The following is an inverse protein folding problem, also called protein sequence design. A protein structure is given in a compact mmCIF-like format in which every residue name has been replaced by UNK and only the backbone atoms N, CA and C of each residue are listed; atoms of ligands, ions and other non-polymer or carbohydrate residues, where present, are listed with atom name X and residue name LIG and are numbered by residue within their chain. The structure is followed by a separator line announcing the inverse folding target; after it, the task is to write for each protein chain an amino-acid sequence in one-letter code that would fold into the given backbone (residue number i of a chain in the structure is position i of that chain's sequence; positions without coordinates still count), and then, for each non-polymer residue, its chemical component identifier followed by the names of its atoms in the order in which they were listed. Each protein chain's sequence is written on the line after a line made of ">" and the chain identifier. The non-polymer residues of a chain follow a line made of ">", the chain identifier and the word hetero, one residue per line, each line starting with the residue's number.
data_IF_579045320879
#
_entry.id   IF_579045320879
#
_cell.length_a   1.000
_cell.length_b   1.000
_cell.length_c   1.000
_cell.angle_alpha   90.00
_cell.angle_beta   90.00
_cell.angle_gamma   90.00
#
_symmetry.space_group_name_H-M   'P 1'
#
loop_
_entity.id
_entity.type
_entity.pdbx_description
1 polymer ?
#
# COMPACT_ATOMS: atom_id res chain seq x y z
N UNK A 1 -0.10 11.88 -5.14
CA UNK A 1 -1.16 11.44 -5.33
C UNK A 1 -1.56 10.89 -4.62
N UNK A 2 -2.83 10.71 -4.08
CA UNK A 2 -3.47 9.78 -3.16
C UNK A 2 -3.55 8.40 -3.63
N UNK A 3 -3.10 7.11 -3.51
CA UNK A 3 -2.89 6.22 -4.04
C UNK A 3 -3.49 4.77 -3.08
N UNK A 4 -3.89 3.63 -3.67
CA UNK A 4 -4.67 2.58 -3.14
C UNK A 4 -4.05 1.50 -3.02
N UNK A 5 -3.50 0.63 -2.74
CA UNK A 5 -2.64 -0.62 -2.76
C UNK A 5 -3.40 -1.89 -1.79
N UNK A 6 -4.07 -2.52 -2.54
CA UNK A 6 -4.24 -3.72 -2.19
C UNK A 6 -3.64 -5.10 -2.07
N UNK A 7 -3.21 -5.78 -1.11
CA UNK A 7 -2.35 -6.76 -1.26
C UNK A 7 -2.86 -7.86 0.22
N UNK A 8 -1.85 -9.13 0.24
CA UNK A 8 -2.08 -9.68 1.28
C UNK A 8 -0.69 -9.56 2.42
N UNK A 9 -0.93 -9.28 3.55
CA UNK A 9 0.11 -9.69 4.46
C UNK A 9 -0.24 -10.43 5.33
N UNK A 10 1.28 -10.77 5.89
CA UNK A 10 1.49 -12.13 6.69
C UNK A 10 2.00 -11.73 7.82
N UNK A 11 1.63 -11.29 8.91
CA UNK A 11 1.84 -10.65 10.01
C UNK A 11 1.49 -11.72 11.09
N UNK A 12 2.77 -11.38 11.57
CA UNK A 12 3.69 -12.52 13.04
C UNK A 12 2.52 -11.90 14.31
N UNK A 13 1.40 -12.48 14.47
CA UNK A 13 1.04 -12.02 15.28
C UNK A 13 0.99 -13.18 16.54
N UNK A 14 1.78 -13.31 17.22
CA UNK A 14 2.15 -14.02 18.07
C UNK A 14 2.63 -15.88 17.80
N UNK A 15 2.59 -17.07 18.06
CA UNK A 15 3.07 -18.00 17.96
C UNK A 15 2.72 -18.46 16.26
N UNK A 16 2.07 -18.03 15.81
CA UNK A 16 1.87 -18.18 14.27
C UNK A 16 1.59 -16.91 13.37
N UNK A 17 2.34 -16.52 12.35
CA UNK A 17 2.38 -16.00 11.11
C UNK A 17 0.62 -16.17 10.18
N UNK A 18 0.06 -14.96 10.02
CA UNK A 18 -1.68 -15.27 9.83
C UNK A 18 -1.07 -13.74 8.58
N UNK A 19 -2.34 -14.44 7.26
CA UNK A 19 -2.30 -13.71 5.99
C UNK A 19 -3.56 -12.89 6.50
N UNK A 20 -3.31 -11.72 6.20
CA UNK A 20 -4.57 -11.03 6.39
C UNK A 20 -4.41 -10.23 4.77
N UNK A 21 -5.96 -10.48 4.26
CA UNK A 21 -6.19 -9.24 3.34
C UNK A 21 -6.03 -7.54 3.61
N UNK A 22 -5.11 -7.09 3.53
CA UNK A 22 -4.61 -5.15 3.95
C UNK A 22 -5.11 -4.45 2.03
N UNK A 23 -4.99 -3.03 2.69
CA UNK A 23 -5.46 -1.86 2.36
C UNK A 23 -4.17 -1.11 2.92
N UNK A 24 -3.50 -0.55 1.62
CA UNK A 24 -2.47 0.68 2.06
C UNK A 24 -2.84 2.05 1.46
N UNK A 25 -3.18 2.82 2.16
CA UNK A 25 -3.38 3.77 1.33
C UNK A 25 -2.33 4.73 1.71
N UNK A 26 -1.60 5.31 0.69
CA UNK A 26 -0.41 5.89 0.44
C UNK A 26 -0.44 7.29 -0.51
N UNK A 27 0.68 8.27 0.13
CA UNK A 27 0.70 9.20 -1.03
C UNK A 27 2.18 8.76 -2.12
N UNK A 28 2.18 8.44 -3.56
CA UNK A 28 2.99 8.24 -3.87
C UNK A 28 3.37 9.50 -4.84
N UNK A 29 5.11 9.70 -4.88
CA UNK A 29 5.71 10.60 -5.61
C UNK A 29 6.47 9.93 -6.31
N UNK A 30 7.52 10.33 -7.21
CA UNK A 30 8.54 9.93 -8.55
C UNK A 30 9.21 8.70 -7.47
N UNK A 31 10.11 8.91 -6.13
CA UNK A 31 10.74 8.48 -5.49
C UNK A 31 10.59 7.78 -4.28
N UNK A 32 9.05 8.33 -3.60
CA UNK A 32 8.96 8.44 -2.31
C UNK A 32 7.32 7.97 -2.28
N UNK A 33 7.27 6.57 -0.93
CA UNK A 33 5.44 5.85 -1.36
C UNK A 33 5.26 6.20 0.58
N UNK A 34 4.68 7.11 0.49
CA UNK A 34 4.36 7.79 1.85
C UNK A 34 3.07 7.06 2.49
N UNK A 35 3.36 5.79 3.71
CA UNK A 35 2.38 5.41 3.97
C UNK A 35 1.35 5.97 4.81
N UNK A 36 0.05 6.22 4.40
CA UNK A 36 -0.92 7.40 5.64
C UNK A 36 -1.43 6.47 6.15
N UNK A 37 -2.25 5.18 5.65
CA UNK A 37 -2.74 4.38 6.40
C UNK A 37 -2.48 2.82 5.93
N UNK A 38 -3.04 1.86 6.94
CA UNK A 38 -2.91 0.45 6.68
C UNK A 38 -4.44 0.14 7.39
N UNK A 39 -4.68 -0.64 6.04
CA UNK A 39 -6.48 -1.51 7.07
C UNK A 39 -6.22 -2.91 6.48
N UNK A 40 -6.35 -3.66 7.39
CA UNK A 40 -6.60 -4.99 7.27
C UNK A 40 -8.33 -5.55 7.63
N UNK A 41 -8.37 -6.88 6.76
CA UNK A 41 -9.98 -7.19 6.22
C UNK A 41 -10.10 -8.05 7.88
N UNK A 42 -11.29 -7.66 8.53
CA UNK A 42 -12.01 -8.78 9.73
C UNK A 42 -12.97 -8.75 9.45
N UNK A 43 -13.54 -9.68 8.79
CA UNK A 43 -14.47 -10.30 8.65
C UNK A 43 -15.17 -9.67 7.46
N UNK A 44 -16.11 -9.36 8.06
CA UNK A 44 -16.79 -8.17 7.18
C UNK A 44 -16.24 -6.57 6.79
N UNK A 45 -15.59 -6.26 8.08
CA UNK A 45 -14.71 -4.90 7.66
C UNK A 45 -13.29 -4.70 7.51
N UNK A 46 -13.22 -3.23 7.18
CA UNK A 46 -11.94 -3.01 7.42
C UNK A 46 -11.70 -2.19 8.48
N UNK A 47 -10.37 -2.73 8.82
CA UNK A 47 -10.19 -2.46 10.31
C UNK A 47 -8.85 -1.23 10.21
N UNK A 48 -8.73 -0.27 10.50
CA UNK A 48 -7.61 0.65 10.63
C UNK A 48 -6.63 -0.07 11.99
N UNK A 49 -5.47 -0.39 11.28
CA UNK A 49 -4.16 -0.96 11.77
C UNK A 49 -2.86 -0.30 11.91
N UNK A 50 -2.73 0.63 13.12
CA UNK A 50 -1.56 2.08 13.10
C UNK A 50 -0.60 1.42 13.54
N UNK A 51 -0.33 0.22 14.27
CA UNK A 51 0.70 -0.34 14.63
C UNK A 51 1.87 -1.22 13.45
N UNK A 52 0.73 -1.47 12.54
CA UNK A 52 1.06 -2.13 11.48
C UNK A 52 2.54 -1.17 10.60
N UNK A 53 2.30 0.06 10.56
CA UNK A 53 2.69 1.31 9.87
C UNK A 53 4.04 0.47 10.05
N UNK A 54 4.03 0.67 11.97
CA UNK A 54 5.62 0.56 12.61
C UNK A 54 6.17 -0.91 12.36
N UNK A 55 5.65 -1.56 11.31
CA UNK A 55 5.77 -3.21 11.09
C UNK A 55 6.92 -2.89 9.86
N UNK A 56 5.79 -2.25 9.04
CA UNK A 56 6.00 -2.30 7.70
C UNK A 56 7.08 -1.12 7.31
N UNK A 57 7.62 -0.31 8.13
CA UNK A 57 8.61 0.79 7.74
C UNK A 57 9.76 0.25 7.64
N UNK A 58 10.18 -1.03 8.69
CA UNK A 58 11.24 -2.27 8.32
C UNK A 58 11.52 -2.72 6.89
N UNK A 59 10.24 -2.71 5.64
CA UNK A 59 9.93 -3.62 5.04
C UNK A 59 10.29 -2.82 3.42
N UNK A 60 12.11 -2.97 3.54
CA UNK A 60 11.83 -2.51 2.48
C UNK A 60 10.99 -2.87 1.18
N UNK A 61 11.44 -4.49 0.98
CA UNK A 61 10.49 -4.85 -0.47
C UNK A 61 9.35 -4.31 -0.60
N UNK A 62 8.33 -3.89 0.29
CA UNK A 62 6.49 -3.41 0.31
C UNK A 62 7.06 -1.92 -0.07
N UNK A 63 7.98 -1.57 0.16
CA UNK A 63 8.05 0.20 -0.33
C UNK A 63 8.82 0.01 -1.68
N UNK A 64 9.65 -0.76 -2.13
CA UNK A 64 9.65 -0.84 -3.33
C UNK A 64 8.40 -1.11 -4.54
N UNK A 65 7.91 -2.11 -4.13
CA UNK A 65 5.88 -2.37 -4.50
C UNK A 65 5.40 -1.19 -4.45
N UNK A 66 5.14 -0.92 -3.10
CA UNK A 66 4.29 0.74 -3.52
C UNK A 66 4.73 1.79 -4.68
N UNK A 67 6.05 2.17 -4.16
CA UNK A 67 6.92 2.84 -5.30
C UNK A 67 6.36 2.48 -7.21
N UNK A 68 6.90 1.19 -7.36
CA UNK A 68 6.56 0.19 -8.76
C UNK A 68 4.95 0.57 -9.20
N UNK A 69 4.28 0.23 -7.68
CA UNK A 69 2.41 0.34 -8.41
C UNK A 69 2.25 2.06 -8.56
N UNK A 70 2.68 3.29 -7.95
CA UNK A 70 2.75 4.40 -7.75
C UNK A 70 3.43 5.14 -9.25
N UNK A 71 4.76 4.47 -9.73
CA UNK A 71 5.16 4.80 -10.78
C UNK A 71 4.28 4.23 -11.88
N UNK A 72 3.87 3.80 -12.24
CA UNK A 72 2.67 2.83 -12.67
C UNK A 72 1.63 3.95 -13.14
N UNK A 73 0.91 3.84 -12.19
CA UNK A 73 -0.39 4.61 -12.14
C UNK A 73 -0.16 6.45 -12.42
N UNK A 74 0.59 6.96 -12.47
CA UNK A 74 1.58 8.24 -12.68
C UNK A 74 2.13 8.07 -14.36
N UNK A 75 2.32 6.66 -14.81
CA UNK A 75 2.42 6.66 -16.50
C UNK A 75 1.18 6.45 -16.82
N UNK A 76 0.33 6.06 -16.47
CA UNK A 76 -1.31 5.90 -17.09
C UNK A 76 -1.82 7.09 -17.01
N UNK A 77 -1.90 7.58 -15.68
CA UNK A 77 -2.44 9.14 -15.64
C UNK A 77 -1.77 10.44 -16.95
N UNK A 78 -0.20 10.09 -17.25
CA UNK A 78 0.07 11.04 -18.02
C UNK A 78 -0.79 10.38 -19.69
N UNK A 79 -0.54 9.34 -19.55
CA UNK A 79 -0.51 8.86 -21.21
C UNK A 79 -2.14 9.26 -21.40
N UNK A 80 -3.28 9.18 -20.83
CA UNK A 80 -4.55 9.78 -20.21
C UNK A 80 -4.66 10.84 -21.09
N UNK A 81 -3.74 12.00 -20.46
CA UNK A 81 -3.61 12.97 -20.47
C UNK A 81 -3.20 13.79 -21.56
N UNK A 82 -2.03 12.60 -22.50
CA UNK A 82 -1.77 12.93 -23.65
C UNK A 82 -2.59 12.35 -24.73
N UNK A 83 -3.30 11.98 -24.80
CA UNK A 83 -4.81 11.05 -25.43
C UNK A 83 -5.72 11.98 -25.54
N UNK A 84 -6.18 13.28 -24.60
CA UNK A 84 -7.22 14.23 -24.90
C UNK A 84 -6.53 15.50 -24.87
N UNK A 85 -5.42 15.73 -26.06
CA UNK A 85 -4.81 16.76 -26.71
C UNK A 85 -4.88 16.62 -28.49
#
# INVERSE_FOLDING_TARGET
>A
MRCEYDTVLTLGLGPAEREYDARIQYRGGRWEADIDRVEIRMGDDWVAVPWVLTLIEDSAPLYDELRAHAVGRLADAREIARTDR
#
